data_IF_880423032162
#
_entry.id   IF_880423032162
#
_cell.length_a   1.000
_cell.length_b   1.000
_cell.length_c   1.000
_cell.angle_alpha   90.00
_cell.angle_beta   90.00
_cell.angle_gamma   90.00
#
_symmetry.space_group_name_H-M   'P 1'
#
loop_
_entity.id
_entity.type
_entity.pdbx_description
1 polymer ?
#
# COMPACT_ATOMS: atom_id res chain seq x y z
N UNK A 1 7.32 -12.36 32.41
CA UNK A 1 6.76 -11.65 31.74
C UNK A 1 7.48 -11.07 30.63
N UNK A 2 6.87 -12.10 29.43
CA UNK A 2 7.62 -12.17 28.14
C UNK A 2 7.74 -10.72 27.30
N UNK A 3 8.52 -10.00 27.32
CA UNK A 3 9.26 -8.62 26.51
C UNK A 3 9.07 -9.08 25.17
N UNK A 4 9.04 -10.15 24.45
CA UNK A 4 9.03 -10.60 23.17
C UNK A 4 8.33 -9.63 22.08
N UNK A 5 8.65 -8.51 21.62
CA UNK A 5 8.20 -7.79 20.91
C UNK A 5 7.96 -8.38 19.49
N UNK A 6 8.26 -9.21 19.11
CA UNK A 6 7.87 -10.44 18.11
C UNK A 6 7.86 -11.44 17.64
N UNK A 7 6.09 -12.20 18.07
CA UNK A 7 6.03 -13.38 17.75
C UNK A 7 5.07 -13.97 17.34
N UNK A 8 5.00 -15.17 16.78
CA UNK A 8 3.85 -16.14 16.57
C UNK A 8 2.94 -16.84 17.39
N UNK A 9 1.63 -16.46 17.04
CA UNK A 9 0.27 -17.23 18.01
C UNK A 9 0.37 -18.66 17.92
N UNK A 10 -0.20 -19.38 18.87
CA UNK A 10 -0.04 -20.78 18.89
C UNK A 10 -1.03 -20.94 17.75
N UNK A 11 -0.54 -21.95 16.86
CA UNK A 11 -0.93 -22.53 15.79
C UNK A 11 -0.94 -21.69 14.43
N UNK A 12 0.13 -20.62 14.38
CA UNK A 12 0.98 -19.99 13.80
C UNK A 12 0.29 -19.37 12.39
N UNK A 13 -1.03 -19.34 12.45
CA UNK A 13 -1.69 -18.68 11.36
C UNK A 13 -1.48 -16.71 11.25
N UNK A 14 -0.90 -16.15 12.73
CA UNK A 14 -0.67 -14.97 13.27
C UNK A 14 0.97 -15.04 13.37
N UNK A 15 1.21 -14.05 12.42
CA UNK A 15 3.15 -13.43 13.40
C UNK A 15 2.54 -11.80 13.64
N UNK A 16 3.01 -11.62 15.34
CA UNK A 16 3.03 -10.00 15.12
C UNK A 16 4.11 -9.69 15.19
N UNK A 17 4.17 -8.42 14.59
CA UNK A 17 5.49 -7.93 14.53
C UNK A 17 5.47 -5.98 15.18
N UNK A 18 6.00 -6.29 16.60
CA UNK A 18 5.82 -5.39 17.33
C UNK A 18 7.25 -4.18 17.52
N UNK A 19 8.17 -4.42 16.62
CA UNK A 19 9.14 -3.93 16.51
C UNK A 19 9.24 -3.30 14.77
N UNK A 20 10.59 -3.17 14.43
CA UNK A 20 10.85 -3.07 13.07
C UNK A 20 11.14 -4.07 12.42
N UNK A 21 10.65 -4.61 11.11
CA UNK A 21 11.09 -5.59 9.83
C UNK A 21 11.54 -5.07 9.14
N UNK A 22 13.11 -5.14 9.30
CA UNK A 22 13.83 -4.67 7.69
C UNK A 22 13.68 -5.95 6.50
N UNK A 23 13.31 -5.69 5.77
CA UNK A 23 13.93 -6.02 4.19
C UNK A 23 14.66 -5.80 3.84
N UNK A 24 15.83 -6.27 3.51
CA UNK A 24 17.24 -6.05 2.60
C UNK A 24 16.91 -6.10 0.84
N UNK A 25 17.98 -5.34 0.54
CA UNK A 25 17.93 -4.89 -0.86
C UNK A 25 17.83 -6.20 -1.38
N UNK A 26 17.22 -6.63 -2.61
CA UNK A 26 16.48 -7.70 -3.30
C UNK A 26 15.61 -8.56 -2.97
N UNK A 27 15.23 -8.44 -2.02
CA UNK A 27 14.14 -9.19 -1.23
C UNK A 27 12.49 -9.05 -1.86
N UNK A 28 11.92 -9.89 -2.08
CA UNK A 28 10.81 -9.45 -2.83
C UNK A 28 8.99 -9.99 -1.34
N UNK A 29 8.36 -9.15 -0.98
CA UNK A 29 7.22 -9.25 0.10
C UNK A 29 6.20 -9.57 -0.85
N UNK A 30 5.75 -10.30 -1.19
CA UNK A 30 3.89 -10.49 -1.94
C UNK A 30 2.58 -10.32 -0.71
N UNK A 31 1.86 -9.78 -1.91
CA UNK A 31 0.50 -9.84 -1.25
C UNK A 31 0.59 -9.08 0.16
N UNK A 32 1.50 -7.91 0.38
CA UNK A 32 1.12 -7.40 1.86
C UNK A 32 0.56 -5.87 1.29
N UNK A 33 0.77 -5.16 0.18
CA UNK A 33 -0.05 -4.07 -0.60
C UNK A 33 -0.67 -4.79 -1.82
N UNK A 34 -2.10 -4.35 -1.58
CA UNK A 34 -2.97 -4.55 -2.82
C UNK A 34 -2.75 -3.53 -4.02
N UNK A 35 -2.35 -3.46 -5.08
CA UNK A 35 -2.00 -2.32 -6.06
C UNK A 35 -2.87 -1.42 -6.24
N UNK A 36 -2.54 -0.43 -6.16
CA UNK A 36 -4.02 0.40 -6.87
C UNK A 36 -4.43 0.21 -8.33
N UNK A 37 -5.56 0.32 -8.17
CA UNK A 37 -6.70 0.21 -9.39
C UNK A 37 -6.02 1.20 -10.44
N UNK A 38 -5.83 0.55 -11.68
CA UNK A 38 -5.26 0.89 -13.01
C UNK A 38 -5.59 2.32 -13.48
N UNK A 39 -5.01 2.84 -14.07
CA UNK A 39 -5.00 4.59 -14.38
C UNK A 39 -4.50 4.20 -15.92
N UNK A 40 -5.46 4.46 -16.62
CA UNK A 40 -5.46 4.86 -18.22
C UNK A 40 -4.72 5.97 -18.24
N UNK A 41 -4.25 6.09 -19.46
CA UNK A 41 -2.95 7.39 -19.93
C UNK A 41 -4.19 8.58 -20.18
N UNK A 42 -3.82 9.79 -19.75
CA UNK A 42 -4.41 10.70 -20.08
C UNK A 42 -4.73 11.27 -21.50
N UNK A 43 -5.97 11.52 -21.91
CA UNK A 43 -5.80 12.22 -23.12
C UNK A 43 -6.03 13.44 -23.04
N UNK A 44 -6.58 14.18 -22.40
CA UNK A 44 -6.83 15.27 -21.87
C UNK A 44 -6.24 16.43 -23.17
N UNK A 45 -7.38 17.02 -23.83
CA UNK A 45 -7.03 18.20 -24.66
C UNK A 45 -7.01 19.49 -23.85
N UNK A 46 -7.62 19.32 -22.79
CA UNK A 46 -7.70 20.90 -21.99
C UNK A 46 -7.03 20.59 -20.59
N UNK A 47 -7.29 21.73 -19.66
CA UNK A 47 -6.55 21.11 -18.22
C UNK A 47 -8.13 20.95 -17.48
N UNK A 48 -9.22 21.20 -18.13
CA UNK A 48 -10.26 20.54 -17.48
C UNK A 48 -10.31 18.99 -17.36
N UNK A 49 -9.57 18.15 -18.18
CA UNK A 49 -9.60 17.05 -18.04
C UNK A 49 -8.55 16.61 -17.75
N UNK A 50 -7.20 17.12 -17.71
CA UNK A 50 -6.39 16.70 -17.30
C UNK A 50 -6.01 16.87 -15.60
N UNK A 51 -7.06 17.67 -15.07
CA UNK A 51 -7.60 17.51 -13.43
C UNK A 51 -8.66 16.45 -13.01
N UNK A 52 -9.08 16.25 -14.00
CA UNK A 52 -10.27 14.76 -14.12
C UNK A 52 -9.11 13.92 -14.06
N UNK A 53 -8.35 13.42 -14.65
CA UNK A 53 -7.95 12.48 -15.09
C UNK A 53 -6.87 12.38 -13.87
N UNK A 54 -6.36 13.62 -13.19
CA UNK A 54 -5.05 13.23 -11.92
C UNK A 54 -5.84 13.27 -10.49
N UNK A 55 -7.06 14.00 -10.90
CA UNK A 55 -8.01 13.22 -9.17
C UNK A 55 -8.49 12.19 -9.63
N UNK A 56 -8.98 11.04 -10.66
CA UNK A 56 -8.68 10.01 -10.43
C UNK A 56 -7.80 9.29 -9.88
N UNK A 57 -6.98 9.46 -10.55
CA UNK A 57 -5.27 8.14 -10.48
C UNK A 57 -5.52 8.71 -8.43
N UNK A 58 -5.38 10.01 -8.09
CA UNK A 58 -5.18 10.09 -7.13
C UNK A 58 -6.32 9.49 -6.15
N UNK A 59 -7.45 9.64 -6.23
CA UNK A 59 -8.70 8.64 -5.73
C UNK A 59 -8.28 7.14 -5.74
N UNK A 60 -7.50 6.89 -6.92
CA UNK A 60 -7.18 5.04 -6.62
C UNK A 60 -6.09 5.04 -6.24
N UNK A 61 -5.27 5.60 -5.60
CA UNK A 61 -3.94 5.61 -5.05
C UNK A 61 -4.47 5.29 -3.17
N UNK A 62 -5.40 6.70 -3.03
CA UNK A 62 -6.40 6.45 -1.50
C UNK A 62 -7.05 5.03 -1.17
N UNK A 63 -7.83 4.99 -2.27
CA UNK A 63 -8.57 3.81 -2.15
C UNK A 63 -7.32 2.46 -2.12
N UNK A 64 -6.35 2.45 -2.52
CA UNK A 64 -5.32 1.20 -2.37
C UNK A 64 -4.35 1.53 -0.73
N UNK A 65 -4.88 2.39 -0.16
CA UNK A 65 -3.76 2.88 1.07
C UNK A 65 -2.62 2.98 1.25
N UNK A 66 -2.44 3.81 -0.79
CA UNK A 66 -1.00 4.03 -0.90
C UNK A 66 -0.82 5.45 -1.06
N UNK A 67 -1.86 6.31 -0.42
CA UNK A 67 -1.57 7.65 0.00
C UNK A 67 -2.93 8.09 1.29
N UNK A 68 -2.71 8.95 2.37
CA UNK A 68 -3.38 9.00 3.12
C UNK A 68 -4.61 10.02 2.72
N UNK A 69 -6.28 9.26 3.52
CA UNK A 69 -7.41 10.23 2.87
C UNK A 69 -6.71 11.28 4.12
N UNK A 70 -7.72 12.33 3.46
CA UNK A 70 -7.85 13.71 4.37
C UNK A 70 -9.13 13.47 5.65
#
# INVERSE_FOLDING_TARGET
MSNVKNYTEQGGEKTVIGGTLEILDGAQVTGLFTPAAFQADSTASDIAGLVSDFNALLAKLQAAGLMETE
#
